data_IF_664426531501
#
_entry.id   IF_664426531501
#
_cell.length_a   1.000
_cell.length_b   1.000
_cell.length_c   1.000
_cell.angle_alpha   90.00
_cell.angle_beta   90.00
_cell.angle_gamma   90.00
#
_symmetry.space_group_name_H-M   'P 1'
#
loop_
_entity.id
_entity.type
_entity.pdbx_description
1 polymer ?
#
# COMPACT_ATOMS: atom_id res chain seq x y z
N UNK A 1 1.79 -14.87 -19.36
CA UNK A 1 2.52 -14.46 -19.44
C UNK A 1 4.09 -14.94 -18.87
N UNK A 2 4.96 -14.68 -19.82
CA UNK A 2 6.33 -15.40 -19.73
C UNK A 2 6.84 -14.25 -18.94
N UNK A 3 7.39 -14.46 -17.43
CA UNK A 3 7.69 -13.66 -16.19
C UNK A 3 9.42 -13.25 -17.11
N UNK A 4 10.09 -14.15 -17.45
CA UNK A 4 11.44 -13.38 -17.91
C UNK A 4 11.48 -12.46 -19.33
N UNK A 5 10.12 -12.60 -19.86
CA UNK A 5 10.10 -11.47 -21.26
C UNK A 5 9.23 -10.25 -20.60
N UNK A 6 8.45 -10.25 -19.31
CA UNK A 6 7.92 -9.16 -18.77
C UNK A 6 9.12 -8.40 -17.72
N UNK A 7 9.76 -9.06 -17.35
CA UNK A 7 11.31 -8.27 -16.96
C UNK A 7 12.33 -7.77 -17.66
N UNK A 8 12.36 -7.92 -19.03
CA UNK A 8 12.89 -7.43 -19.70
C UNK A 8 12.13 -6.21 -20.36
N UNK A 9 11.23 -6.37 -20.37
CA UNK A 9 10.60 -5.18 -21.09
C UNK A 9 9.54 -4.08 -20.15
N UNK A 10 9.87 -3.85 -19.00
CA UNK A 10 9.93 -2.96 -18.09
C UNK A 10 11.33 -2.60 -17.66
N UNK A 11 12.69 -3.28 -17.76
CA UNK A 11 13.86 -2.91 -17.93
C UNK A 11 14.28 -2.07 -19.06
N UNK A 12 13.73 -2.74 -20.07
CA UNK A 12 14.04 -1.95 -21.39
C UNK A 12 13.24 -0.24 -21.40
N UNK A 13 11.86 -0.21 -21.11
CA UNK A 13 11.54 0.89 -20.70
C UNK A 13 11.84 1.90 -19.79
N UNK A 14 11.86 1.47 -18.89
CA UNK A 14 12.83 2.16 -17.59
C UNK A 14 14.24 3.06 -18.69
N UNK A 15 14.61 2.23 -19.21
CA UNK A 15 16.13 2.74 -19.80
C UNK A 15 15.87 3.42 -20.60
N UNK A 16 14.66 3.57 -21.55
CA UNK A 16 14.26 3.95 -22.81
C UNK A 16 13.60 5.53 -22.11
N UNK A 17 13.26 5.73 -21.13
CA UNK A 17 12.40 6.74 -20.92
C UNK A 17 13.50 7.99 -20.25
N UNK A 18 12.80 9.17 -20.73
CA UNK A 18 13.49 10.27 -20.35
C UNK A 18 12.67 10.93 -18.75
N UNK A 19 11.51 10.24 -18.84
CA UNK A 19 10.88 11.24 -17.79
C UNK A 19 11.56 10.67 -16.40
N UNK A 20 11.85 12.02 -15.73
CA UNK A 20 12.32 11.68 -14.43
C UNK A 20 11.53 11.55 -12.77
N UNK A 21 10.22 11.94 -13.07
CA UNK A 21 9.27 11.71 -12.61
C UNK A 21 8.36 10.11 -12.34
N UNK A 22 8.53 9.64 -13.44
CA UNK A 22 8.24 8.38 -13.58
C UNK A 22 9.26 7.41 -12.96
N UNK A 23 10.69 7.16 -13.27
CA UNK A 23 11.88 7.01 -12.99
C UNK A 23 11.63 7.01 -11.60
N UNK A 24 11.48 8.43 -10.56
CA UNK A 24 11.78 8.65 -9.69
C UNK A 24 10.17 7.69 -8.50
N UNK A 25 9.04 7.65 -9.20
CA UNK A 25 8.07 7.00 -8.31
C UNK A 25 8.05 5.36 -8.66
N UNK A 26 8.81 4.73 -9.61
CA UNK A 26 9.33 3.42 -10.10
C UNK A 26 10.12 3.17 -8.62
N UNK A 27 11.04 3.50 -8.07
CA UNK A 27 12.40 3.54 -7.41
C UNK A 27 11.58 3.79 -6.23
N UNK A 28 10.70 4.73 -5.57
CA UNK A 28 10.11 4.62 -4.68
C UNK A 28 9.32 3.21 -4.48
N UNK A 29 8.62 3.20 -5.48
CA UNK A 29 7.88 1.74 -5.76
C UNK A 29 8.59 0.52 -5.28
N UNK A 30 9.61 0.07 -5.80
CA UNK A 30 10.80 -0.92 -5.55
C UNK A 30 11.19 -1.06 -4.25
N UNK A 31 11.53 0.50 -3.58
CA UNK A 31 11.67 0.20 -2.46
C UNK A 31 10.40 0.11 -1.27
N UNK A 32 9.74 1.00 -1.41
CA UNK A 32 8.44 0.53 -0.32
C UNK A 32 8.02 -0.84 -0.76
N UNK A 33 7.89 -1.68 -1.74
CA UNK A 33 7.62 -3.35 -1.81
C UNK A 33 8.53 -4.17 -0.71
N UNK A 34 9.63 -3.47 -0.24
CA UNK A 34 10.64 -4.06 0.28
C UNK A 34 9.90 -4.05 2.41
N UNK A 35 9.33 -2.77 2.68
CA UNK A 35 9.33 -1.97 3.73
C UNK A 35 8.00 -2.49 3.93
N UNK A 36 7.26 -3.09 4.99
CA UNK A 36 6.03 -3.20 5.13
C UNK A 36 5.35 -1.83 5.45
N UNK A 37 4.20 -1.94 5.14
CA UNK A 37 2.99 -0.12 5.63
C UNK A 37 3.14 0.56 6.77
N UNK A 38 3.20 -1.30 7.76
CA UNK A 38 2.88 -0.85 9.04
C UNK A 38 4.29 0.16 9.77
N UNK A 39 5.64 -0.22 9.01
CA UNK A 39 6.70 0.43 9.38
C UNK A 39 6.99 1.97 8.68
N UNK A 40 5.52 2.09 7.58
CA UNK A 40 5.62 4.10 7.47
C UNK A 40 4.53 4.32 8.28
N UNK A 41 4.01 3.68 8.92
CA UNK A 41 2.64 4.08 9.58
C UNK A 41 3.38 4.89 11.13
N UNK A 42 2.72 6.82 11.61
CA UNK A 42 2.93 7.08 12.36
C UNK A 42 2.59 6.29 14.04
N UNK A 43 3.18 6.53 14.95
CA UNK A 43 3.05 6.24 16.02
C UNK A 43 1.81 6.18 16.76
N UNK A 44 0.32 7.42 15.88
CA UNK A 44 -0.49 7.60 16.31
C UNK A 44 -1.22 6.08 15.67
N UNK A 45 -1.08 6.87 14.21
CA UNK A 45 -1.80 5.38 13.66
C UNK A 45 -1.79 4.11 14.07
N UNK A 46 -0.56 3.41 14.55
CA UNK A 46 -0.14 2.59 14.15
C UNK A 46 -0.87 2.33 16.50
N UNK A 47 -1.20 3.27 16.78
CA UNK A 47 -2.03 3.19 18.39
C UNK A 47 -3.26 3.10 17.72
N UNK A 48 -3.78 3.44 16.84
CA UNK A 48 -5.60 3.57 17.01
C UNK A 48 -5.71 2.39 15.78
N UNK A 49 -5.07 1.64 15.14
CA UNK A 49 -5.27 0.69 14.35
C UNK A 49 -5.53 -0.44 15.47
N UNK A 50 -4.26 -0.57 16.29
CA UNK A 50 -4.16 -1.60 17.90
C UNK A 50 -5.64 -1.32 18.67
N UNK A 51 -6.11 0.28 19.31
CA UNK A 51 -6.96 0.19 19.72
C UNK A 51 -8.26 -0.70 19.09
N UNK A 52 -8.21 -0.17 17.84
CA UNK A 52 -9.81 -0.69 16.45
C UNK A 52 -9.64 -2.44 16.89
N UNK A 53 -8.72 -2.98 16.73
CA UNK A 53 -8.12 -4.49 16.69
C UNK A 53 -9.08 -5.06 18.40
N UNK A 54 -8.30 -4.37 19.30
CA UNK A 54 -8.65 -4.53 20.44
C UNK A 54 -10.62 -4.45 21.11
N UNK A 55 -11.17 -3.58 19.86
CA UNK A 55 -12.76 -3.36 20.06
C UNK A 55 -13.16 -4.32 19.32
N UNK A 56 -12.40 -4.60 18.36
CA UNK A 56 -12.91 -5.92 17.20
C UNK A 56 -13.40 -7.04 17.76
N UNK A 57 -12.36 -7.39 18.95
CA UNK A 57 -11.97 -8.56 19.47
C UNK A 57 -12.86 -8.37 20.81
N UNK A 58 -13.39 -7.16 21.57
CA UNK A 58 -14.31 -6.88 22.51
C UNK A 58 -15.78 -7.03 22.02
N UNK A 59 -15.88 -7.39 20.70
CA UNK A 59 -17.39 -7.47 20.05
C UNK A 59 -17.47 -6.09 19.55
N UNK A 60 -17.12 -5.28 19.56
CA UNK A 60 -17.35 -3.30 19.62
C UNK A 60 -17.34 -3.18 18.29
N UNK A 61 -17.96 -4.17 17.06
CA UNK A 61 -17.92 -3.47 15.40
C UNK A 61 -19.13 -3.59 15.11
N UNK A 62 -19.40 -3.23 14.25
CA UNK A 62 -20.25 -2.79 13.03
C UNK A 62 -20.43 -3.67 11.76
N UNK A 63 -21.57 -3.88 11.39
CA UNK A 63 -20.97 -4.29 9.57
C UNK A 63 -20.46 -3.15 8.84
N UNK A 64 -19.22 -3.24 7.74
CA UNK A 64 -18.88 -2.44 6.92
C UNK A 64 -20.29 -1.56 6.01
N UNK A 65 -20.92 -2.88 5.74
CA UNK A 65 -22.18 -1.79 5.36
C UNK A 65 -23.00 -0.82 5.81
N UNK A 66 -23.49 -1.66 7.11
CA UNK A 66 -23.89 -0.76 7.93
C UNK A 66 -23.36 0.53 8.17
N UNK A 67 -21.56 0.98 8.42
CA UNK A 67 -21.18 1.38 8.88
C UNK A 67 -21.39 2.83 6.87
N UNK A 68 -21.19 2.47 6.23
CA UNK A 68 -21.21 3.21 4.62
C UNK A 68 -22.64 4.10 4.16
N UNK A 69 -23.75 3.24 5.03
CA UNK A 69 -24.89 3.88 5.28
C UNK A 69 -24.85 4.91 5.84
N UNK A 70 -24.24 5.06 7.30
CA UNK A 70 -24.50 6.23 8.09
C UNK A 70 -23.73 7.61 7.47
N UNK A 71 -22.50 7.41 6.58
CA UNK A 71 -21.83 8.36 5.89
C UNK A 71 -22.18 8.70 4.99
N UNK A 72 -22.71 8.24 4.01
CA UNK A 72 -23.13 8.49 2.67
C UNK A 72 -24.57 9.41 2.29
#
# INVERSE_FOLDING_TARGET
MDIRTTKLELLKTILETENTDFILRIADFVKKEKVDFWDEMSLSEQSEIKQGIEELDKGKRVSFESFLKKIS
#
